data_IF_897948602648
#
_entry.id   IF_897948602648
#
_cell.length_a   1.000
_cell.length_b   1.000
_cell.length_c   1.000
_cell.angle_alpha   90.00
_cell.angle_beta   90.00
_cell.angle_gamma   90.00
#
_symmetry.space_group_name_H-M   'P 1'
#
loop_
_entity.id
_entity.type
_entity.pdbx_description
1 polymer ?
#
# COMPACT_ATOMS: atom_id res chain seq x y z
N UNK A 1 26.52 4.42 4.67
CA UNK A 1 25.31 4.41 5.77
C UNK A 1 24.47 5.47 5.04
N UNK A 2 24.02 4.82 4.00
CA UNK A 2 22.36 5.57 3.17
C UNK A 2 21.72 6.38 4.55
N UNK A 3 21.98 7.89 4.28
CA UNK A 3 21.15 8.79 5.24
C UNK A 3 20.25 8.82 4.99
N UNK A 4 18.73 8.49 5.21
CA UNK A 4 17.32 9.29 4.88
C UNK A 4 17.43 10.89 5.01
N UNK A 5 17.68 11.47 4.36
CA UNK A 5 17.92 13.12 4.39
C UNK A 5 17.80 13.91 5.88
N UNK A 6 19.01 13.24 6.92
CA UNK A 6 19.12 13.19 8.07
C UNK A 6 18.25 12.47 9.26
N UNK A 7 17.60 11.68 8.93
CA UNK A 7 16.33 10.68 9.52
C UNK A 7 17.44 9.32 10.03
N UNK A 8 17.16 8.81 10.75
CA UNK A 8 17.79 7.69 11.13
C UNK A 8 17.01 5.97 10.58
N UNK A 9 17.45 5.08 10.12
CA UNK A 9 16.76 3.84 9.77
C UNK A 9 15.76 3.34 10.79
N UNK A 10 15.72 3.96 11.36
CA UNK A 10 14.09 3.59 12.48
C UNK A 10 13.16 4.38 12.68
N UNK A 11 13.54 5.90 12.27
CA UNK A 11 12.75 6.77 12.05
C UNK A 11 11.96 6.66 10.40
N UNK A 12 12.84 6.18 9.63
CA UNK A 12 12.18 5.66 8.25
C UNK A 12 11.67 4.71 8.77
N UNK A 13 11.39 3.55 9.43
CA UNK A 13 11.47 2.28 9.57
C UNK A 13 9.67 2.70 10.24
N UNK A 14 9.48 3.37 11.15
CA UNK A 14 8.73 3.73 11.76
C UNK A 14 7.55 5.22 11.33
N UNK A 15 8.06 5.81 9.69
CA UNK A 15 7.61 6.23 9.17
C UNK A 15 6.67 5.49 8.15
N UNK A 16 7.10 4.74 7.48
CA UNK A 16 6.81 3.58 6.99
C UNK A 16 5.67 2.52 7.33
N UNK A 17 6.38 2.19 8.55
CA UNK A 17 5.08 1.61 9.42
C UNK A 17 3.81 2.02 9.48
N UNK A 18 3.34 3.79 9.83
CA UNK A 18 2.60 4.38 9.60
C UNK A 18 1.39 4.54 8.48
N UNK A 19 2.13 4.97 7.38
CA UNK A 19 1.76 5.33 6.67
C UNK A 19 1.74 4.12 5.08
N UNK A 20 1.73 2.87 5.60
CA UNK A 20 1.40 1.86 4.45
C UNK A 20 0.00 1.42 4.56
N UNK A 21 -0.28 1.16 5.92
CA UNK A 21 -2.01 0.83 5.80
C UNK A 21 -2.54 1.82 5.59
N UNK A 22 -2.20 3.33 5.71
CA UNK A 22 -3.07 4.17 4.96
C UNK A 22 -2.89 4.22 3.90
N UNK A 23 -2.15 3.92 2.86
CA UNK A 23 -1.69 3.92 1.40
C UNK A 23 -2.62 3.27 0.84
N UNK A 24 -3.05 1.78 1.46
CA UNK A 24 -3.62 0.57 1.28
C UNK A 24 -5.07 1.15 1.05
N UNK A 25 -5.90 2.05 2.24
CA UNK A 25 -6.93 2.13 2.54
C UNK A 25 -7.29 3.18 1.56
N UNK A 26 -6.83 3.56 0.69
CA UNK A 26 -6.35 4.78 -0.38
C UNK A 26 -7.37 3.90 -1.99
N UNK A 27 -7.14 2.72 -1.44
CA UNK A 27 -7.90 2.13 -3.19
C UNK A 27 -9.22 1.38 -2.63
N UNK A 28 -9.37 1.86 -1.32
CA UNK A 28 -10.92 2.12 -0.98
C UNK A 28 -11.25 -0.01 -0.54
N UNK A 29 -12.17 -0.32 -0.49
CA UNK A 29 -12.87 -1.79 -0.05
C UNK A 29 -12.95 -2.60 -1.19
N UNK A 30 -12.75 -3.80 -1.12
CA UNK A 30 -12.21 -4.41 -2.10
C UNK A 30 -13.80 -5.04 -2.51
N UNK A 31 -15.16 -5.31 -1.90
CA UNK A 31 -16.26 -5.83 -2.22
C UNK A 31 -17.09 -4.12 -2.80
N UNK A 32 -16.47 -3.22 -2.97
CA UNK A 32 -17.44 -1.68 -3.21
C UNK A 32 -17.91 -2.14 -4.84
N UNK A 33 -19.30 -2.12 -4.80
CA UNK A 33 -20.34 -2.82 -5.88
C UNK A 33 -19.80 -1.20 -6.89
N UNK A 34 -19.56 -0.32 -6.68
CA UNK A 34 -18.90 0.73 -7.95
C UNK A 34 -17.29 -0.20 -8.36
N UNK A 35 -16.86 0.00 -7.54
CA UNK A 35 -15.67 -0.96 -8.50
C UNK A 35 -15.86 -1.92 -9.47
N UNK A 36 -16.92 -2.75 -9.12
CA UNK A 36 -17.31 -3.89 -9.53
C UNK A 36 -18.37 -3.49 -10.97
N UNK A 37 -19.03 -2.75 -10.72
CA UNK A 37 -19.54 -1.84 -12.16
C UNK A 37 -18.71 -1.42 -13.17
N UNK A 38 -17.74 -0.21 -12.30
CA UNK A 38 -17.11 0.14 -13.19
C UNK A 38 -15.95 -0.73 -14.07
N UNK A 39 -15.92 -2.17 -13.47
CA UNK A 39 -14.86 -2.89 -14.30
C UNK A 39 -15.75 -3.54 -15.30
N UNK A 40 -16.96 -3.74 -14.38
CA UNK A 40 -18.30 -4.52 -15.99
C UNK A 40 -18.74 -3.32 -17.41
N UNK A 41 -18.46 -1.97 -16.71
CA UNK A 41 -18.88 -1.23 -17.91
C UNK A 41 -17.62 -0.73 -18.34
N UNK A 42 -16.35 -1.07 -18.25
CA UNK A 42 -15.22 -1.06 -19.24
C UNK A 42 -14.39 0.16 -18.36
N UNK A 43 -14.82 1.19 -17.48
CA UNK A 43 -14.82 2.59 -17.23
C UNK A 43 -13.48 2.17 -16.05
N UNK A 44 -13.03 0.99 -15.62
CA UNK A 44 -11.53 0.50 -15.21
C UNK A 44 -11.27 -0.88 -15.50
N UNK A 45 -10.04 -0.94 -15.73
CA UNK A 45 -9.30 -2.18 -16.12
C UNK A 45 -9.29 -3.36 -14.87
N UNK A 46 -9.45 -2.36 -14.03
CA UNK A 46 -8.92 -3.75 -12.47
C UNK A 46 -9.48 -3.08 -11.47
N UNK A 47 -10.40 -3.65 -10.31
CA UNK A 47 -10.71 -3.84 -9.57
C UNK A 47 -9.83 -3.44 -8.09
N UNK A 48 -10.47 -2.96 -7.19
CA UNK A 48 -9.50 -2.02 -6.06
C UNK A 48 -8.90 -3.28 -5.33
N UNK A 49 -8.91 -4.46 -5.28
CA UNK A 49 -7.84 -5.35 -4.58
C UNK A 49 -7.15 -5.53 -5.38
N UNK A 50 -7.00 -5.74 -6.81
CA UNK A 50 -6.22 -5.87 -8.19
C UNK A 50 -5.15 -5.06 -8.15
N UNK A 51 -5.64 -3.70 -7.71
CA UNK A 51 -4.48 -2.37 -7.61
C UNK A 51 -3.94 -2.38 -6.29
N UNK A 52 -5.00 -2.79 -5.63
CA UNK A 52 -4.10 -2.74 -4.21
C UNK A 52 -2.89 -4.17 -4.22
N UNK A 53 -3.37 -4.88 -4.74
CA UNK A 53 -1.88 -6.09 -4.85
C UNK A 53 -0.90 -5.44 -5.60
N UNK A 54 -1.38 -5.30 -6.98
CA UNK A 54 -0.12 -4.57 -7.61
C UNK A 54 0.77 -3.29 -6.79
N UNK A 55 0.26 -2.45 -6.05
CA UNK A 55 0.80 -1.84 -5.29
C UNK A 55 1.64 -2.36 -4.07
N UNK A 56 0.92 -3.18 -3.87
CA UNK A 56 1.90 -4.11 -2.89
C UNK A 56 3.31 -4.60 -3.24
N UNK A 57 3.05 -5.24 -4.54
CA UNK A 57 4.41 -5.96 -4.96
C UNK A 57 5.53 -5.12 -5.39
N UNK A 58 4.91 -3.67 -5.84
CA UNK A 58 6.04 -2.60 -6.55
C UNK A 58 6.33 -1.92 -4.82
N UNK A 59 5.93 -1.09 -3.86
CA UNK A 59 5.95 -1.00 -2.50
C UNK A 59 7.19 -2.06 -2.00
N UNK A 60 6.66 -3.02 -1.43
CA UNK A 60 7.15 -4.24 -0.74
C UNK A 60 8.62 -4.34 -0.98
N UNK A 61 9.00 -4.77 -2.59
CA UNK A 61 10.13 -4.75 -3.23
C UNK A 61 10.96 -3.36 -3.05
N UNK A 62 10.26 -2.36 -3.15
CA UNK A 62 10.82 -0.49 -2.96
C UNK A 62 11.51 -0.27 -1.50
N UNK A 63 10.61 -1.38 -0.49
CA UNK A 63 10.92 -1.21 0.85
C UNK A 63 11.77 -1.65 1.33
N UNK A 64 11.94 -3.01 0.89
CA UNK A 64 13.18 -4.11 1.14
C UNK A 64 14.58 -3.82 0.28
N UNK A 65 14.34 -3.05 -0.74
CA UNK A 65 15.61 -2.55 -1.54
C UNK A 65 16.35 -1.29 -0.61
N UNK A 66 15.81 -1.19 -0.30
CA UNK A 66 15.91 0.33 0.92
C UNK A 66 16.43 -0.05 2.12
N UNK A 67 16.53 -2.00 2.24
CA UNK A 67 16.72 -2.41 3.30
C UNK A 67 16.10 -2.26 4.80
N UNK A 68 14.45 -1.44 4.68
CA UNK A 68 13.44 -1.46 5.43
C UNK A 68 12.76 -2.69 5.55
N UNK A 69 12.14 -2.96 6.66
CA UNK A 69 11.01 -4.31 6.61
C UNK A 69 9.40 -3.32 6.08
N UNK A 70 9.09 -4.34 5.37
CA UNK A 70 7.60 -4.50 5.07
C UNK A 70 6.72 -4.48 6.08
N UNK A 71 5.87 -3.77 6.43
CA UNK A 71 5.04 -3.60 7.40
C UNK A 71 3.86 -4.47 6.70
N UNK A 72 3.09 -4.83 8.54
CA UNK A 72 2.30 -5.50 8.34
C UNK A 72 1.17 -5.12 7.65
N UNK A 73 0.38 -5.84 6.68
CA UNK A 73 -0.53 -4.59 5.93
C UNK A 73 -2.25 -5.06 6.44
N UNK A 74 -2.24 -5.50 7.58
CA UNK A 74 -3.51 -5.29 8.06
C UNK A 74 -3.41 -4.44 9.16
N UNK A 75 -2.38 -4.37 9.73
CA UNK A 75 -1.73 -3.04 10.78
C UNK A 75 -2.91 -2.09 10.86
N UNK A 76 -3.92 -1.93 11.59
CA UNK A 76 -4.66 -0.71 11.42
C UNK A 76 -5.04 -0.25 10.01
N UNK A 77 -5.41 -1.54 9.21
CA UNK A 77 -6.57 -1.07 8.38
C UNK A 77 -7.87 -0.62 9.05
N UNK A 78 -8.67 0.19 8.38
CA UNK A 78 -10.12 0.26 8.35
C UNK A 78 -11.04 -0.29 7.80
N UNK A 79 -10.19 -0.74 6.30
CA UNK A 79 -11.01 -0.86 4.95
C UNK A 79 -10.95 -2.23 5.25
N UNK A 80 -11.49 -3.32 4.97
CA UNK A 80 -11.10 -4.87 4.51
C UNK A 80 -11.84 -5.13 2.95
#
# INVERSE_FOLDING_TARGET
MERFCGATKADAQRTVDKWYPQALDTFGASESKFSELAVACGIRRWDNEALRQMFRQDIDAQIQATGLKVPDPEKGRKIH
#
